data_IF_208017657665
#
_entry.id   IF_208017657665
#
_cell.length_a   1.000
_cell.length_b   1.000
_cell.length_c   1.000
_cell.angle_alpha   90.00
_cell.angle_beta   90.00
_cell.angle_gamma   90.00
#
_symmetry.space_group_name_H-M   'P 1'
#
loop_
_entity.id
_entity.type
_entity.pdbx_description
1 polymer ?
#
# COMPACT_ATOMS: atom_id res chain seq x y z
N UNK A 1 -5.12 16.53 17.28
CA UNK A 1 -6.24 16.77 16.19
C UNK A 1 -5.68 15.80 14.80
N UNK A 2 -5.85 14.87 14.23
CA UNK A 2 -5.58 14.28 13.05
C UNK A 2 -5.47 15.10 11.87
N UNK A 3 -4.64 15.03 11.17
CA UNK A 3 -4.92 15.51 9.44
C UNK A 3 -5.58 14.55 8.74
N UNK A 4 -6.22 13.99 8.83
CA UNK A 4 -6.77 12.71 8.44
C UNK A 4 -7.97 12.45 8.90
N UNK A 5 -9.25 11.98 8.15
CA UNK A 5 -10.35 11.03 8.80
C UNK A 5 -10.46 9.77 9.02
N UNK A 6 -9.85 9.57 7.90
CA UNK A 6 -9.37 7.58 8.46
C UNK A 6 -8.72 7.31 7.22
N UNK A 7 -8.39 6.58 7.69
CA UNK A 7 -6.56 5.66 7.48
C UNK A 7 -7.28 4.27 7.14
N UNK A 8 -6.89 3.79 6.12
CA UNK A 8 -7.07 2.36 6.05
C UNK A 8 -5.56 1.63 5.60
N UNK A 9 -4.99 0.63 6.09
CA UNK A 9 -3.76 0.03 6.27
C UNK A 9 -4.21 -1.17 5.72
N UNK A 10 -2.99 -1.80 4.61
CA UNK A 10 -3.12 -2.62 3.92
C UNK A 10 -1.59 -2.67 3.98
N UNK A 11 -0.98 -3.97 4.05
CA UNK A 11 0.19 -5.00 4.40
C UNK A 11 0.32 -6.21 4.73
N UNK A 12 0.88 -7.06 3.79
CA UNK A 12 0.39 -8.45 3.93
C UNK A 12 1.08 -9.62 5.23
N UNK A 13 2.16 -8.89 5.95
CA UNK A 13 2.60 -9.20 7.12
C UNK A 13 3.13 -8.29 8.47
N UNK A 14 3.13 -7.46 8.50
CA UNK A 14 2.91 -6.64 9.56
C UNK A 14 2.08 -5.94 10.72
N UNK A 15 1.00 -6.88 10.07
CA UNK A 15 -0.68 -6.55 10.84
C UNK A 15 -0.12 -6.13 12.58
N UNK A 16 -0.11 -7.13 13.19
CA UNK A 16 -0.03 -6.59 14.94
C UNK A 16 1.22 -5.69 14.92
N UNK A 17 2.43 -5.35 14.62
CA UNK A 17 3.33 -4.32 14.83
C UNK A 17 2.48 -3.16 14.22
N UNK A 18 1.86 -2.77 13.31
CA UNK A 18 0.84 -1.72 12.78
C UNK A 18 0.18 -1.65 13.66
N UNK A 19 -0.65 -2.66 14.46
CA UNK A 19 -2.07 -2.06 15.30
C UNK A 19 -1.30 -1.86 16.53
N UNK A 20 -0.21 -1.95 17.24
CA UNK A 20 0.55 -1.55 17.97
C UNK A 20 0.93 0.19 17.96
N UNK A 21 1.50 0.30 16.73
CA UNK A 21 2.09 1.43 16.09
C UNK A 21 1.14 2.57 16.45
N UNK A 22 -0.15 2.45 16.00
CA UNK A 22 -1.27 2.80 15.14
C UNK A 22 -2.74 3.09 16.43
N UNK A 23 -2.25 1.88 17.39
CA UNK A 23 -3.61 2.34 18.79
C UNK A 23 -3.65 3.54 19.15
N UNK A 24 -2.99 4.42 19.21
CA UNK A 24 -3.59 6.41 19.75
C UNK A 24 -4.39 6.83 18.17
N UNK A 25 -4.57 6.31 17.60
CA UNK A 25 -5.49 6.64 16.28
C UNK A 25 -6.94 6.48 16.25
N UNK A 26 -7.22 5.33 17.99
CA UNK A 26 -8.54 4.65 17.37
C UNK A 26 -9.33 4.52 16.57
N UNK A 27 -10.46 4.88 16.20
CA UNK A 27 -11.43 4.52 15.87
C UNK A 27 -11.40 5.50 14.34
N UNK A 28 -10.14 6.20 14.22
CA UNK A 28 -9.95 6.64 12.30
C UNK A 28 -9.22 5.39 11.89
N UNK A 29 -8.63 4.24 12.22
CA UNK A 29 -7.82 3.35 11.52
C UNK A 29 -8.66 2.20 11.08
N UNK A 30 -8.60 1.43 9.88
CA UNK A 30 -9.42 0.48 9.43
C UNK A 30 -8.12 -0.47 8.86
N UNK A 31 -8.21 -1.80 9.09
CA UNK A 31 -6.72 -2.20 8.63
C UNK A 31 -7.74 -3.75 7.71
N UNK A 32 -6.62 -3.47 6.97
CA UNK A 32 -7.01 -4.77 5.64
C UNK A 32 -6.21 -5.30 5.46
N UNK A 33 -6.20 -6.75 4.79
CA UNK A 33 -4.95 -7.30 4.17
C UNK A 33 -5.56 -7.33 2.37
N UNK A 34 -5.28 -6.22 1.85
CA UNK A 34 -5.30 -6.09 0.39
C UNK A 34 -3.93 -6.94 -0.26
N UNK A 35 -4.29 -7.69 -1.20
CA UNK A 35 -3.88 -7.88 -2.25
C UNK A 35 -3.85 -6.85 -3.21
N UNK A 36 -2.84 -6.24 -4.01
CA UNK A 36 -3.08 -5.38 -4.45
C UNK A 36 -2.65 -5.56 -6.20
N UNK A 37 -2.13 -6.50 -6.28
CA UNK A 37 -1.92 -7.85 -7.70
C UNK A 37 -3.29 -8.38 -8.34
N UNK A 38 -4.71 -8.35 -7.22
CA UNK A 38 -5.87 -8.34 -7.43
C UNK A 38 -6.71 -7.34 -7.67
N UNK A 39 -8.01 -7.86 -8.30
CA UNK A 39 -9.05 -6.64 -8.36
C UNK A 39 -9.20 -6.07 -7.12
N UNK A 40 -9.28 -4.66 -7.04
CA UNK A 40 -10.04 -4.02 -5.81
C UNK A 40 -11.39 -4.30 -5.59
N UNK A 41 -12.10 -4.23 -6.41
CA UNK A 41 -13.57 -4.58 -6.10
C UNK A 41 -14.01 -5.82 -5.83
N UNK A 42 -13.20 -7.04 -6.44
CA UNK A 42 -13.69 -7.93 -6.33
C UNK A 42 -13.22 -8.84 -4.34
N UNK A 43 -12.23 -7.85 -3.94
CA UNK A 43 -11.75 -7.69 -2.63
C UNK A 43 -12.69 -7.05 -1.45
N UNK A 44 -13.81 -6.21 -2.21
CA UNK A 44 -14.47 -5.40 -1.35
C UNK A 44 -14.29 -3.82 -1.40
N UNK A 45 -13.40 -3.36 -1.74
CA UNK A 45 -13.17 -1.76 -1.84
C UNK A 45 -13.89 -1.35 -2.76
N UNK A 46 -14.24 -0.65 -1.84
CA UNK A 46 -14.93 0.67 -2.63
C UNK A 46 -14.03 1.62 -3.82
N UNK A 47 -14.54 1.29 -5.15
CA UNK A 47 -13.71 2.02 -6.18
C UNK A 47 -13.75 3.63 -6.31
N UNK A 48 -12.83 4.10 -6.31
CA UNK A 48 -12.93 6.24 -6.59
C UNK A 48 -13.22 6.58 -5.10
N UNK A 49 -12.85 6.07 -4.15
CA UNK A 49 -12.96 5.98 -3.27
C UNK A 49 -12.24 7.08 -2.04
N UNK A 50 -10.81 6.61 -2.37
CA UNK A 50 -9.33 7.19 -1.80
C UNK A 50 -9.13 8.36 -2.07
N UNK A 51 -9.08 9.72 -1.68
CA UNK A 51 -7.93 10.97 -1.46
C UNK A 51 -6.22 10.90 -1.70
N UNK A 52 -6.57 9.99 -1.47
CA UNK A 52 -5.03 9.49 -0.84
C UNK A 52 -4.44 8.08 -0.90
N UNK A 53 -3.53 7.61 -1.46
CA UNK A 53 -3.10 6.60 -1.33
C UNK A 53 -1.44 6.50 -1.19
N UNK A 54 -0.67 5.41 -0.41
CA UNK A 54 0.56 6.27 0.00
C UNK A 54 1.24 4.67 0.05
N UNK A 55 1.97 4.17 -1.17
CA UNK A 55 2.72 3.56 -1.72
C UNK A 55 4.24 3.44 -1.70
N UNK A 56 5.15 2.56 -0.20
CA UNK A 56 5.94 2.80 -0.20
C UNK A 56 6.66 1.45 0.28
N UNK A 57 7.83 0.80 -0.93
CA UNK A 57 8.50 -0.02 -1.19
C UNK A 57 8.35 -1.06 -1.50
N UNK A 58 6.42 -0.95 -1.76
CA UNK A 58 5.17 -1.93 -1.96
C UNK A 58 5.16 -2.47 -3.59
N UNK A 59 5.35 -1.60 -4.68
CA UNK A 59 4.68 -1.70 -5.93
C UNK A 59 5.79 -2.72 -6.85
N UNK A 60 7.06 -2.62 -6.26
CA UNK A 60 8.12 -3.12 -7.01
C UNK A 60 8.60 -4.46 -6.77
N UNK A 61 7.73 -5.04 -5.90
CA UNK A 61 7.76 -6.36 -5.13
C UNK A 61 6.15 -7.09 -5.99
N UNK A 62 5.51 -6.35 -6.67
CA UNK A 62 4.26 -7.07 -7.28
C UNK A 62 4.71 -7.92 -8.68
N UNK A 63 4.24 -9.06 -9.32
CA UNK A 63 4.75 -9.31 -10.48
C UNK A 63 4.79 -8.63 -11.90
N UNK A 64 3.49 -7.86 -11.43
CA UNK A 64 3.48 -6.66 -12.67
C UNK A 64 3.18 -5.08 -12.34
N UNK A 65 3.49 -4.35 -12.39
CA UNK A 65 3.91 -3.02 -11.49
C UNK A 65 2.70 -2.01 -12.53
N UNK A 66 2.68 -2.79 -13.76
CA UNK A 66 1.21 -1.45 -15.06
C UNK A 66 -0.02 -1.95 -14.28
N UNK A 67 0.04 -4.06 -13.71
CA UNK A 67 -1.33 -4.13 -13.05
C UNK A 67 -1.58 -3.45 -11.86
N UNK A 68 -0.28 -3.50 -11.14
CA UNK A 68 -0.23 -2.65 -9.58
C UNK A 68 -1.25 -1.00 -9.71
N UNK A 69 -0.25 -0.53 -10.40
CA UNK A 69 -0.86 0.33 -10.79
C UNK A 69 -2.47 1.28 -11.38
N UNK A 70 -2.82 -0.01 -12.09
CA UNK A 70 -3.99 0.05 -12.55
C UNK A 70 -4.96 0.13 -11.31
N UNK A 71 -4.64 -1.29 -10.53
CA UNK A 71 -5.56 -1.17 -9.48
C UNK A 71 -5.64 -0.34 -8.56
N UNK A 72 -4.35 0.51 -8.25
CA UNK A 72 -4.25 1.46 -7.31
C UNK A 72 -4.97 2.81 -8.23
N UNK A 73 -5.10 3.21 -8.96
CA UNK A 73 -6.26 3.95 -10.01
C UNK A 73 -7.22 4.07 -10.04
N UNK A 74 -8.17 2.39 -9.66
CA UNK A 74 -9.20 2.04 -9.62
C UNK A 74 -9.65 2.65 -8.00
N UNK A 75 -8.34 2.40 -7.31
CA UNK A 75 -9.38 2.68 -5.63
C UNK A 75 -9.20 4.59 -5.26
N UNK A 76 -8.42 5.09 -6.01
CA UNK A 76 -8.17 6.81 -6.38
C UNK A 76 -9.45 7.32 -6.44
N UNK A 77 -9.96 8.24 -6.40
CA UNK A 77 -10.67 9.34 -6.65
C UNK A 77 -10.25 10.19 -7.77
N UNK A 78 -11.25 10.34 -9.12
CA UNK A 78 -10.74 10.88 -10.07
C UNK A 78 -9.57 12.51 -9.58
N UNK A 79 -9.80 13.35 -8.24
CA UNK A 79 -8.77 13.55 -8.15
C UNK A 79 -7.85 13.56 -7.25
N UNK A 80 -7.54 12.23 -6.68
CA UNK A 80 -7.07 11.84 -5.76
C UNK A 80 -5.78 11.85 -6.32
N UNK A 81 -4.68 11.75 -4.87
CA UNK A 81 -2.86 11.98 -5.13
C UNK A 81 -2.65 10.23 -4.84
N UNK A 82 -1.56 10.23 -5.43
CA UNK A 82 -0.61 8.68 -5.62
C UNK A 82 0.77 9.09 -4.52
N UNK A 83 1.00 8.62 -3.23
CA UNK A 83 2.25 9.25 -2.93
C UNK A 83 2.95 8.10 -3.06
N UNK A 84 4.15 7.58 -3.88
CA UNK A 84 5.20 6.79 -4.26
C UNK A 84 6.46 6.76 -3.55
N UNK A 85 6.60 6.11 -2.98
CA UNK A 85 8.07 5.96 -2.65
C UNK A 85 8.55 4.96 -2.82
N UNK A 86 9.72 5.29 -3.43
CA UNK A 86 10.28 4.07 -4.20
C UNK A 86 12.55 3.80 -4.07
N UNK A 87 12.41 3.03 -4.00
CA UNK A 87 14.36 3.18 -4.35
C UNK A 87 14.51 2.68 -5.94
N UNK A 88 15.14 4.03 -6.64
CA UNK A 88 15.20 4.37 -8.04
C UNK A 88 16.59 3.45 -8.36
N UNK A 89 17.30 3.11 -7.40
CA UNK A 89 18.45 2.50 -7.99
C UNK A 89 19.06 1.42 -7.20
N UNK A 90 19.33 -0.18 -7.91
CA UNK A 90 19.39 -0.56 -7.36
C UNK A 90 21.33 -0.32 -6.49
N UNK A 91 21.44 -0.62 -5.41
CA UNK A 91 22.53 -1.04 -4.56
C UNK A 91 22.59 -1.98 -3.91
N UNK A 92 24.17 -2.51 -3.76
CA UNK A 92 24.29 -3.70 -3.21
C UNK A 92 23.87 -4.10 -1.64
N UNK A 93 24.11 -2.61 -1.20
CA UNK A 93 23.31 -3.07 0.56
C UNK A 93 21.67 -3.57 0.55
N UNK A 94 20.99 -3.07 -0.74
CA UNK A 94 19.46 -3.59 -1.19
C UNK A 94 19.19 -4.72 -1.46
N UNK A 95 20.23 -5.08 -2.48
CA UNK A 95 20.40 -6.58 -2.72
C UNK A 95 20.35 -7.44 -2.14
N UNK A 96 21.69 -7.36 -0.80
CA UNK A 96 22.36 -7.87 -0.12
C UNK A 96 20.81 -8.53 1.23
N UNK A 97 20.06 -7.41 1.44
CA UNK A 97 19.59 -7.55 2.10
C UNK A 97 18.12 -7.92 2.00
N UNK A 98 17.38 -7.51 0.94
CA UNK A 98 16.22 -7.84 0.32
C UNK A 98 16.12 -8.47 -0.90
N UNK A 99 16.97 -8.60 -1.88
CA UNK A 99 17.03 -9.51 -3.24
C UNK A 99 17.05 -11.21 -2.56
N UNK A 100 17.27 -11.53 -1.37
CA UNK A 100 16.99 -13.30 -1.27
C UNK A 100 15.52 -13.61 -1.16
N UNK A 101 14.52 -12.35 -1.05
CA UNK A 101 12.66 -12.44 -1.12
C UNK A 101 12.74 -11.79 -2.47
N UNK A 102 13.56 -11.40 -3.47
CA UNK A 102 12.95 -11.10 -4.67
C UNK A 102 12.18 -12.47 -5.66
N UNK A 103 11.26 -12.54 -6.30
CA UNK A 103 10.80 -13.42 -7.06
C UNK A 103 11.55 -12.63 -8.21
N UNK A 104 12.62 -13.63 -8.75
CA UNK A 104 13.20 -13.38 -9.90
C UNK A 104 11.74 -13.65 -11.17
#
# INVERSE_FOLDING_TARGET
>A
MYRFLNYDFADTGFFEILQEKTALWGDHEKYRRPNIEWDPDEQGFELESQDCIIAANAPHSTERISHTMTNIRKLLKPDGSLVLEELMKKKRVYTNIFGIFDRG
#
